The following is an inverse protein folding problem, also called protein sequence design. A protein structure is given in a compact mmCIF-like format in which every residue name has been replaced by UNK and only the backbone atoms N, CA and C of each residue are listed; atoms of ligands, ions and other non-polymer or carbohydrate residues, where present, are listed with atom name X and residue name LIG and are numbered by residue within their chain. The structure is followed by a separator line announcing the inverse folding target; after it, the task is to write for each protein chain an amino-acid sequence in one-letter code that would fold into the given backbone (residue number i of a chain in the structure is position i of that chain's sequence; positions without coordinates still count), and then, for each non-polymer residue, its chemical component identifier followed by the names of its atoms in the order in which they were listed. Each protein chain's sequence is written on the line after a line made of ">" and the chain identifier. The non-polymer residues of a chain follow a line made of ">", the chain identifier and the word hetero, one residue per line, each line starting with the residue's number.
data_IF_507123369644
#
_entry.id   IF_507123369644
#
_cell.length_a   1.000
_cell.length_b   1.000
_cell.length_c   1.000
_cell.angle_alpha   90.00
_cell.angle_beta   90.00
_cell.angle_gamma   90.00
#
_symmetry.space_group_name_H-M   'P 1'
#
loop_
_entity.id
_entity.type
_entity.pdbx_description
1 polymer ?
#
# COMPACT_ATOMS: atom_id res chain seq x y z
N UNK A 1 19.93 -35.07 -25.60
CA UNK A 1 20.08 -33.79 -25.18
C UNK A 1 18.84 -33.29 -24.25
N UNK A 2 18.76 -33.27 -23.01
CA UNK A 2 17.38 -32.81 -22.66
C UNK A 2 17.43 -31.25 -22.85
N UNK A 3 16.52 -30.33 -23.68
CA UNK A 3 16.56 -29.21 -23.31
C UNK A 3 15.84 -28.80 -21.76
N UNK A 4 16.74 -28.35 -21.20
CA UNK A 4 16.37 -27.49 -19.70
C UNK A 4 15.83 -26.35 -20.75
N UNK A 5 13.93 -26.15 -20.29
CA UNK A 5 13.29 -25.25 -20.44
C UNK A 5 13.87 -24.42 -19.52
N UNK A 6 14.53 -23.45 -19.40
CA UNK A 6 14.34 -21.91 -18.47
C UNK A 6 13.00 -21.22 -18.47
N UNK A 7 12.15 -21.00 -17.00
CA UNK A 7 11.01 -20.19 -16.88
C UNK A 7 11.83 -19.64 -16.56
N UNK A 8 11.92 -18.35 -16.98
CA UNK A 8 12.30 -16.77 -16.59
C UNK A 8 11.06 -16.03 -16.40
N UNK A 9 10.51 -16.54 -14.59
CA UNK A 9 9.42 -15.63 -14.33
C UNK A 9 10.39 -14.30 -13.47
N UNK A 10 10.11 -13.56 -14.37
CA UNK A 10 10.97 -11.70 -14.65
C UNK A 10 9.71 -10.55 -13.88
N UNK A 11 8.92 -11.19 -12.86
CA UNK A 11 8.06 -10.44 -11.98
C UNK A 11 8.60 -10.13 -10.74
N UNK A 12 9.94 -9.64 -10.63
CA UNK A 12 10.20 -8.78 -9.10
C UNK A 12 9.42 -8.55 -8.79
N UNK A 13 8.90 -9.28 -7.43
CA UNK A 13 7.33 -9.35 -6.40
C UNK A 13 7.53 -8.20 -5.52
N UNK A 14 6.35 -6.95 -5.24
CA UNK A 14 6.42 -6.41 -4.31
C UNK A 14 6.40 -6.67 -3.24
N UNK A 15 7.49 -6.25 -2.02
CA UNK A 15 8.13 -6.50 -1.35
C UNK A 15 6.81 -6.67 -0.13
N UNK A 16 6.03 -7.84 0.73
CA UNK A 16 4.92 -7.53 1.70
C UNK A 16 5.49 -7.44 2.88
N UNK A 17 4.65 -6.69 3.57
CA UNK A 17 5.47 -6.00 5.19
C UNK A 17 6.47 -5.25 5.23
N UNK A 18 7.04 -4.38 4.09
CA UNK A 18 7.91 -3.55 3.62
C UNK A 18 7.30 -2.30 3.87
N UNK A 19 7.38 -1.15 4.62
CA UNK A 19 6.93 0.23 4.66
C UNK A 19 7.94 0.48 3.11
N UNK A 20 6.55 1.37 2.54
CA UNK A 20 7.27 1.95 1.19
C UNK A 20 6.83 3.56 0.77
N UNK A 21 7.66 4.24 -0.12
CA UNK A 21 7.06 5.83 -0.37
C UNK A 21 6.06 5.10 -1.73
N UNK A 22 5.06 6.21 -1.84
CA UNK A 22 4.40 6.83 -2.93
C UNK A 22 4.69 7.49 -3.70
N UNK A 23 4.81 8.00 -4.86
CA UNK A 23 4.95 8.96 -5.24
C UNK A 23 3.60 10.32 -4.73
N UNK A 24 4.51 11.41 -4.38
CA UNK A 24 3.31 12.69 -3.92
C UNK A 24 2.23 13.27 -4.79
N UNK A 25 2.10 13.17 -5.91
CA UNK A 25 1.28 13.11 -6.79
C UNK A 25 0.17 12.07 -6.86
N UNK A 26 0.35 11.00 -6.61
CA UNK A 26 -0.43 10.02 -6.71
C UNK A 26 -1.77 9.93 -5.06
N UNK A 27 -0.45 10.25 -4.30
CA UNK A 27 -1.45 10.62 -3.05
C UNK A 27 -2.72 11.87 -2.90
N UNK A 28 -2.50 12.56 -3.34
CA UNK A 28 -3.02 14.39 -4.11
C UNK A 28 -4.09 13.85 -5.35
N UNK A 29 -4.07 13.17 -5.96
CA UNK A 29 -5.03 12.45 -6.90
C UNK A 29 -6.22 11.46 -6.69
N UNK A 30 -5.66 10.49 -5.33
CA UNK A 30 -6.81 9.93 -4.55
C UNK A 30 -8.19 10.90 -4.23
N UNK A 31 -9.10 10.30 -5.10
CA UNK A 31 -10.07 11.68 -4.41
C UNK A 31 -10.98 11.32 -3.33
N UNK A 32 -10.94 11.98 -2.52
CA UNK A 32 -11.92 12.07 -1.32
C UNK A 32 -10.97 11.82 0.30
N UNK A 33 -9.37 12.00 -0.28
CA UNK A 33 -9.07 12.14 0.75
C UNK A 33 -8.59 10.98 1.72
N UNK A 34 -8.94 9.62 1.20
CA UNK A 34 -8.97 8.80 2.19
C UNK A 34 -7.14 8.31 2.38
N UNK A 35 -6.29 8.51 1.61
CA UNK A 35 -4.92 7.88 1.90
C UNK A 35 -4.44 9.10 2.33
N UNK A 36 -3.98 8.75 3.88
CA UNK A 36 -3.74 10.06 4.63
C UNK A 36 -2.17 10.67 4.74
N UNK A 37 -1.64 9.34 3.73
CA UNK A 37 -0.08 9.29 4.11
C UNK A 37 0.86 8.73 2.64
N UNK A 38 2.17 8.74 2.02
CA UNK A 38 2.43 8.58 1.25
C UNK A 38 3.42 7.49 1.48
N UNK A 39 3.25 6.57 2.87
CA UNK A 39 4.28 5.27 3.13
C UNK A 39 3.20 4.45 3.12
N UNK A 40 2.60 3.74 2.72
CA UNK A 40 2.47 2.45 2.89
C UNK A 40 2.74 0.84 2.69
N UNK A 41 2.18 -0.30 3.14
CA UNK A 41 3.18 -1.36 3.13
C UNK A 41 1.96 -2.68 2.91
N UNK A 42 2.59 -2.99 2.11
CA UNK A 42 1.36 -4.47 1.52
C UNK A 42 1.69 -5.16 2.59
N UNK A 43 0.11 -5.91 2.65
CA UNK A 43 0.33 -7.22 3.77
C UNK A 43 -0.54 -8.26 2.43
N UNK A 44 -0.87 -8.05 1.45
CA UNK A 44 -1.17 -9.31 0.64
C UNK A 44 -1.13 -9.19 -0.63
N UNK A 45 -0.90 -10.05 -1.62
CA UNK A 45 -1.18 -10.41 -2.77
C UNK A 45 -2.18 -11.66 -3.31
N UNK A 46 -2.73 -10.83 -4.46
CA UNK A 46 -4.02 -12.11 -5.15
C UNK A 46 -4.24 -11.54 -6.78
N UNK A 47 -3.50 -12.32 -7.29
CA UNK A 47 -3.69 -12.62 -8.77
C UNK A 47 -3.25 -11.39 -9.48
N UNK A 48 -3.92 -10.47 -9.97
CA UNK A 48 -3.95 -8.99 -10.39
C UNK A 48 -3.35 -7.67 -9.32
N UNK A 49 -4.15 -8.13 -8.18
CA UNK A 49 -4.63 -7.00 -7.36
C UNK A 49 -3.47 -7.15 -6.09
N UNK A 50 -2.90 -5.88 -5.28
CA UNK A 50 -2.80 -6.08 -4.61
C UNK A 50 -3.19 -5.14 -3.15
N UNK A 51 -3.22 -5.88 -1.90
CA UNK A 51 -3.81 -4.64 -0.81
C UNK A 51 -2.34 -4.30 -0.06
N UNK A 52 -2.77 -3.27 1.01
CA UNK A 52 -2.01 -2.42 1.45
C UNK A 52 -2.95 -2.02 2.83
N UNK A 53 -1.83 -1.43 3.32
CA UNK A 53 -2.72 -0.49 5.19
C UNK A 53 -1.44 1.02 4.75
N UNK A 54 -2.05 2.07 5.52
CA UNK A 54 -0.98 3.24 5.56
C UNK A 54 -0.07 3.02 6.94
N UNK A 55 0.95 3.39 6.49
CA UNK A 55 1.95 3.95 7.79
C UNK A 55 2.32 5.45 8.26
N UNK A 56 2.08 5.83 9.01
CA UNK A 56 2.45 7.18 9.45
C UNK A 56 4.08 7.27 10.12
N UNK A 57 4.54 8.52 10.03
CA UNK A 57 5.64 9.16 10.09
C UNK A 57 4.88 10.04 11.18
N UNK A 58 4.74 10.13 12.53
CA UNK A 58 4.08 11.06 13.11
C UNK A 58 5.09 10.97 14.73
N UNK A 59 5.36 11.87 15.70
CA UNK A 59 5.82 11.47 16.54
C UNK A 59 5.09 11.27 17.87
N UNK A 60 3.82 11.83 18.04
CA UNK A 60 2.98 10.95 18.74
C UNK A 60 1.69 10.73 18.58
N UNK A 61 0.43 9.40 18.68
CA UNK A 61 -0.79 9.11 18.46
C UNK A 61 -1.07 9.08 19.63
N UNK A 62 -2.54 9.02 19.43
CA UNK A 62 -3.34 8.69 20.84
C UNK A 62 -3.41 7.18 20.77
N UNK A 63 -3.04 7.00 22.02
CA UNK A 63 -2.85 5.52 22.69
C UNK A 63 -3.83 4.72 22.77
N UNK A 64 -4.77 5.29 22.42
CA UNK A 64 -5.92 4.64 22.50
C UNK A 64 -6.79 4.12 21.20
N UNK A 65 -5.88 4.49 20.32
CA UNK A 65 -6.49 4.00 18.94
C UNK A 65 -6.20 3.00 18.81
N UNK A 66 -6.84 1.73 18.63
CA UNK A 66 -7.22 0.00 18.50
C UNK A 66 -6.57 -0.01 16.78
N UNK A 67 -6.24 0.76 16.30
CA UNK A 67 -6.03 0.66 14.65
C UNK A 67 -4.77 0.84 14.86
N UNK A 68 -4.35 1.31 15.58
CA UNK A 68 -2.82 1.76 15.31
C UNK A 68 -1.66 0.46 15.92
N UNK A 69 -1.03 0.71 15.00
CA UNK A 69 -0.02 -0.56 16.07
C UNK A 69 1.51 0.45 15.78
N UNK A 70 1.97 0.30 16.65
CA UNK A 70 3.49 1.19 17.01
C UNK A 70 4.30 0.10 16.67
N UNK A 71 5.56 0.72 15.38
CA UNK A 71 6.49 0.17 14.77
C UNK A 71 7.95 0.31 15.55
N UNK A 72 8.41 -1.07 15.54
CA UNK A 72 9.71 -1.33 16.68
C UNK A 72 10.78 -0.85 15.79
N UNK A 73 10.74 0.74 15.63
CA UNK A 73 11.98 0.66 14.10
C UNK A 73 13.42 0.68 14.16
N UNK A 74 13.56 0.21 15.18
CA UNK A 74 15.35 -0.47 15.52
C UNK A 74 15.26 -1.79 15.16
N UNK A 75 14.63 -2.35 15.24
CA UNK A 75 14.23 -4.04 14.69
C UNK A 75 14.10 -4.62 13.51
N UNK A 76 13.94 -3.75 12.36
CA UNK A 76 13.37 -3.53 11.61
C UNK A 76 14.51 -4.96 10.57
N UNK A 77 14.29 -5.46 9.31
CA UNK A 77 15.14 -6.66 8.69
C UNK A 77 15.45 -6.34 7.59
N UNK A 78 16.73 -5.94 6.96
CA UNK A 78 17.50 -5.85 5.62
C UNK A 78 17.08 -7.38 4.35
N UNK A 79 17.34 -6.96 3.37
CA UNK A 79 17.77 -8.24 2.26
C UNK A 79 18.62 -9.14 2.87
N UNK A 80 19.60 -8.81 3.37
CA UNK A 80 20.43 -10.00 3.81
C UNK A 80 20.42 -10.73 5.35
N UNK A 81 19.03 -10.24 5.87
CA UNK A 81 18.77 -10.97 7.35
C UNK A 81 19.13 -9.98 8.03
N UNK A 82 20.21 -9.25 8.20
CA UNK A 82 20.38 -8.12 8.97
C UNK A 82 19.96 -7.39 10.22
N UNK A 83 19.60 -6.69 11.18
CA UNK A 83 18.96 -5.54 11.75
C UNK A 83 19.59 -4.61 10.95
N UNK A 84 17.93 -3.62 10.71
CA UNK A 84 18.28 -2.24 10.35
C UNK A 84 17.23 -0.91 10.63
N UNK A 85 17.93 -0.02 10.98
CA UNK A 85 16.40 0.96 11.28
C UNK A 85 15.70 1.17 10.15
N UNK A 86 14.17 1.18 10.66
CA UNK A 86 12.84 1.62 9.66
C UNK A 86 12.95 2.87 10.27
N UNK A 87 13.33 3.71 9.15
CA UNK A 87 12.93 5.47 9.34
C UNK A 87 11.84 6.38 8.76
N UNK A 88 11.26 5.66 8.12
CA UNK A 88 10.28 6.27 7.26
C UNK A 88 8.62 6.27 7.92
N UNK A 89 8.74 5.31 8.46
CA UNK A 89 7.54 4.94 9.45
C UNK A 89 7.66 4.84 11.11
N UNK A 90 6.72 5.40 11.65
CA UNK A 90 6.74 4.89 13.02
C UNK A 90 5.38 4.18 13.16
N UNK A 91 4.37 4.07 12.57
CA UNK A 91 3.29 3.71 13.16
C UNK A 91 2.53 3.08 11.46
N UNK A 92 1.57 1.86 11.96
CA UNK A 92 0.85 1.41 10.94
C UNK A 92 -0.64 1.06 11.36
N UNK A 93 -1.45 1.82 10.12
CA UNK A 93 -3.09 2.23 10.64
C UNK A 93 -3.10 0.73 9.89
N UNK A 94 -4.24 0.04 10.63
CA UNK A 94 -5.07 -0.78 9.98
C UNK A 94 -6.53 -0.80 9.99
N UNK A 95 -6.84 -0.04 10.23
CA UNK A 95 -8.51 1.29 10.01
C UNK A 95 -9.21 0.88 8.32
N UNK A 96 -8.13 1.06 7.63
CA UNK A 96 -8.51 1.16 6.04
C UNK A 96 -7.50 -0.13 5.47
N UNK A 97 -8.26 -1.37 5.04
CA UNK A 97 -7.22 -1.73 3.36
C UNK A 97 -7.33 -0.85 2.37
N UNK A 98 -6.49 -0.77 1.46
CA UNK A 98 -6.40 -0.81 0.27
C UNK A 98 -6.51 -1.45 -0.57
N UNK A 99 -7.34 -2.19 -1.91
CA UNK A 99 -7.12 -2.77 -3.13
C UNK A 99 -6.75 -1.81 -4.30
N UNK A 100 -5.76 -2.34 -4.80
CA UNK A 100 -5.35 -1.71 -6.50
C UNK A 100 -4.77 -3.05 -7.00
N UNK A 101 -4.84 -2.40 -8.33
CA UNK A 101 -4.02 -3.55 -9.10
C UNK A 101 -2.81 -3.59 -9.04
N UNK A 102 -1.91 -4.30 -9.29
CA UNK A 102 -0.52 -4.60 -9.12
C UNK A 102 0.54 -3.70 -9.72
N UNK A 103 -0.12 -3.69 -11.25
CA UNK A 103 0.86 -2.82 -12.37
C UNK A 103 0.57 -1.35 -11.99
N UNK A 104 -0.57 -1.05 -11.53
CA UNK A 104 -1.07 0.35 -11.36
C UNK A 104 -0.05 0.88 -10.19
N UNK A 105 -0.08 -0.05 -8.89
CA UNK A 105 0.59 0.57 -8.07
C UNK A 105 2.37 0.42 -8.41
N UNK A 106 2.79 -0.55 -9.00
CA UNK A 106 4.11 -0.30 -8.70
C UNK A 106 4.89 1.14 -9.90
N UNK A 107 3.78 1.43 -10.81
CA UNK A 107 4.04 2.38 -11.30
C UNK A 107 4.30 4.03 -10.88
N UNK A 108 3.39 3.57 -9.26
CA UNK A 108 2.90 5.16 -8.31
C UNK A 108 4.05 4.64 -7.09
N UNK A 109 4.70 3.69 -6.85
CA UNK A 109 6.04 3.59 -6.10
C UNK A 109 7.00 5.06 -6.21
N UNK A 110 7.82 5.78 -4.99
CA UNK A 110 8.66 6.19 -5.48
C UNK A 110 10.38 5.70 -5.44
N UNK A 111 10.78 5.86 -6.14
CA UNK A 111 12.16 5.27 -6.51
C UNK A 111 12.93 5.87 -6.53
N UNK A 112 12.68 7.69 -6.19
CA UNK A 112 13.91 8.01 -6.67
C UNK A 112 14.77 8.91 -5.08
N UNK A 113 13.81 8.80 -4.12
CA UNK A 113 14.06 8.35 -2.49
C UNK A 113 15.01 7.84 -2.43
N UNK A 114 15.33 5.85 -2.97
CA UNK A 114 16.20 5.36 -2.26
C UNK A 114 15.08 4.01 -3.02
N UNK A 115 16.26 3.27 -3.49
CA UNK A 115 15.85 2.22 -3.71
C UNK A 115 14.81 1.24 -3.01
N UNK A 116 13.83 0.54 -3.32
CA UNK A 116 12.81 -0.17 -2.78
C UNK A 116 14.13 -1.12 -1.67
N UNK A 117 14.63 -1.97 -2.76
CA UNK A 117 15.52 -2.41 -2.07
C UNK A 117 16.16 -2.33 -0.53
N UNK A 118 16.99 -0.90 -0.85
CA UNK A 118 17.33 -0.57 0.52
C UNK A 118 16.70 -0.40 1.94
N UNK A 119 15.42 -0.35 2.01
CA UNK A 119 13.99 -0.02 2.99
C UNK A 119 14.09 -1.45 4.14
N UNK A 120 14.38 -1.04 5.18
CA UNK A 120 14.13 -2.78 5.77
C UNK A 120 12.78 -3.47 5.61
N UNK A 121 12.17 -4.35 5.93
CA UNK A 121 11.18 -4.88 6.14
C UNK A 121 10.93 -4.17 7.92
N UNK A 122 9.67 -4.83 8.13
CA UNK A 122 9.41 -4.95 9.26
C UNK A 122 10.04 -5.94 10.51
N UNK A 123 10.68 -5.76 11.95
CA UNK A 123 11.09 -7.09 12.47
C UNK A 123 9.96 -8.18 12.67
N UNK A 124 10.56 -9.52 12.98
CA UNK A 124 9.42 -10.33 13.58
C UNK A 124 8.28 -10.28 14.12
N UNK A 125 8.70 -9.37 15.14
CA UNK A 125 7.36 -9.42 16.29
C UNK A 125 6.64 -8.31 15.50
N UNK A 126 7.01 -7.79 14.81
CA UNK A 126 5.81 -6.74 14.51
C UNK A 126 5.32 -7.27 13.08
N UNK A 127 5.77 -7.95 12.50
CA UNK A 127 5.40 -8.91 11.71
C UNK A 127 3.99 -9.42 12.01
N UNK A 128 4.30 -10.20 12.88
CA UNK A 128 3.55 -10.82 14.14
C UNK A 128 2.29 -10.04 14.42
N UNK A 129 2.52 -9.44 14.99
CA UNK A 129 1.34 -7.97 15.70
C UNK A 129 0.92 -8.10 14.11
N UNK A 130 0.95 -7.46 13.37
CA UNK A 130 0.46 -7.04 12.18
C UNK A 130 -0.73 -8.42 11.68
N UNK A 131 -0.28 -9.14 11.32
CA UNK A 131 -0.70 -10.25 11.20
C UNK A 131 -2.02 -10.93 12.32
N UNK A 132 -1.73 -11.00 13.26
CA UNK A 132 -2.70 -11.54 14.15
C UNK A 132 -3.86 -10.34 14.49
N UNK A 133 -3.77 -8.73 14.67
CA UNK A 133 -4.35 -7.86 14.48
C UNK A 133 -5.61 -8.07 13.15
N UNK A 134 -4.99 -8.12 12.11
CA UNK A 134 -5.79 -8.02 11.04
C UNK A 134 -6.56 -9.42 10.87
N UNK A 135 -6.15 -10.86 11.82
CA UNK A 135 -6.44 -11.52 11.61
C UNK A 135 -7.96 -11.49 12.60
N UNK A 136 -7.30 -10.85 13.64
CA UNK A 136 -8.78 -10.62 14.64
C UNK A 136 -9.87 -9.87 13.99
N UNK A 137 -9.38 -8.31 13.28
CA UNK A 137 -9.85 -7.38 12.94
C UNK A 137 -11.07 -7.99 11.78
N UNK A 138 -10.27 -9.05 10.98
CA UNK A 138 -11.29 -9.76 10.10
C UNK A 138 -12.25 -11.59 10.30
N UNK A 139 -12.17 -11.03 11.46
CA UNK A 139 -13.05 -12.35 12.00
C UNK A 139 -13.65 -11.71 13.08
N UNK A 140 -13.79 -10.18 13.50
CA UNK A 140 -14.90 -9.56 14.30
C UNK A 140 -15.65 -8.34 13.27
N UNK A 141 -16.98 -8.90 13.30
CA UNK A 141 -17.86 -8.49 12.57
C UNK A 141 -18.45 -6.75 13.38
N UNK A 142 -17.91 -6.07 14.76
CA UNK A 142 -18.61 -5.10 14.76
C UNK A 142 -16.84 -3.85 14.68
N UNK A 143 -15.98 -4.60 14.15
CA UNK A 143 -14.83 -4.15 14.06
C UNK A 143 -13.78 -4.54 12.95
N UNK A 144 -14.32 -4.82 11.76
CA UNK A 144 -13.78 -4.92 10.46
C UNK A 144 -13.40 -3.45 9.95
N UNK A 145 -11.82 -3.88 9.08
CA UNK A 145 -11.23 -2.75 8.82
C UNK A 145 -12.31 -2.23 6.99
N UNK A 146 -12.31 -1.12 7.09
CA UNK A 146 -12.92 -0.47 5.95
C UNK A 146 -12.03 -0.93 4.03
N UNK A 147 -12.87 -1.62 3.29
CA UNK A 147 -11.85 -2.22 2.05
C UNK A 147 -12.07 -0.66 1.28
N UNK A 148 -10.58 -0.08 0.48
CA UNK A 148 -11.11 0.62 -0.71
C UNK A 148 -10.26 0.63 -1.38
N UNK A 149 -11.12 0.70 -2.40
CA UNK A 149 -10.68 -0.16 -4.10
C UNK A 149 -10.58 1.05 -4.89
N UNK A 150 -8.91 1.12 -5.11
CA UNK A 150 -8.44 2.19 -6.00
C UNK A 150 -8.64 1.85 -7.31
N UNK A 151 -9.21 2.56 -7.83
CA UNK A 151 -9.18 2.22 -9.92
C UNK A 151 -9.22 3.22 -10.41
N UNK A 152 -8.48 3.42 -11.88
CA UNK A 152 -7.93 3.93 -12.71
C UNK A 152 -9.51 4.17 -13.29
N UNK A 153 -9.85 5.62 -13.05
CA UNK A 153 -10.87 6.14 -13.94
C UNK A 153 -10.24 6.17 -15.61
N UNK A 154 -10.94 5.40 -16.15
CA UNK A 154 -10.73 5.88 -17.64
C UNK A 154 -11.88 7.20 -17.99
N UNK A 155 -10.86 8.02 -18.50
CA UNK A 155 -11.87 9.24 -19.28
C UNK A 155 -12.62 8.86 -20.49
N UNK A 156 -13.78 8.78 -20.44
CA UNK A 156 -14.35 8.60 -21.26
C UNK A 156 -14.76 9.89 -21.87
N UNK A 157 -13.62 9.80 -22.80
CA UNK A 157 -13.72 10.86 -24.00
C UNK A 157 -14.62 10.83 -24.84
N UNK A 158 -15.63 11.35 -24.19
CA UNK A 158 -17.10 11.72 -25.61
C UNK A 158 -16.92 13.11 -26.12
N UNK A 159 -16.76 12.67 -27.38
CA UNK A 159 -16.36 13.92 -28.22
C UNK A 159 -17.89 14.28 -29.29
N UNK A 160 -18.81 14.09 -28.19
CA UNK A 160 -20.01 14.43 -29.03
C UNK A 160 -20.96 15.00 -27.81
N UNK A 161 -21.12 15.83 -27.54
CA UNK A 161 -22.35 16.95 -27.24
C UNK A 161 -21.95 18.46 -27.35
N UNK A 162 -22.09 18.99 -28.44
CA UNK A 162 -22.18 20.29 -28.60
C UNK A 162 -22.66 20.34 -29.85
N UNK A 163 -24.21 21.51 -29.84
CA UNK A 163 -25.16 21.36 -30.80
C UNK A 163 -25.86 20.89 -31.50
N UNK A 164 -26.92 20.95 -31.19
CA UNK A 164 -27.95 22.23 -31.09
C UNK A 164 -29.56 21.89 -30.34
N UNK A 165 -29.78 22.62 -29.34
CA UNK A 165 -31.20 22.97 -29.21
C UNK A 165 -31.31 24.69 -29.48
N UNK A 166 -31.55 25.06 -30.27
CA UNK A 166 -32.02 26.11 -31.18
C UNK A 166 -33.94 26.11 -30.69
N UNK A 167 -34.08 27.03 -29.99
CA UNK A 167 -35.17 26.94 -29.22
C UNK A 167 -35.44 28.73 -29.72
N UNK A 168 -36.14 28.61 -30.36
CA UNK A 168 -36.92 29.98 -30.40
C UNK A 168 -38.19 30.48 -31.16
N UNK A 169 -39.38 30.76 -30.49
CA UNK A 169 -40.73 30.92 -30.80
C UNK A 169 -40.48 30.95 -32.72
#
# INVERSE_FOLDING_TARGET
>A
MEKMITIETDKACLPVLKPILLLPDFVKKIKGGNLKSEIIMLVAEDEDSVFFVSCLNVAKIDASNKDLLKIRQDRGISNDGETAEIKIANYIDLSTIYKINYDDLKRKLDYTNGHIDSLPYLGIENQLDVVNRLTEKLNNYDDLPRLIVIKKNKKVNNPELISSCSDTL
#
